data_IF_150849498193
#
_entry.id   IF_150849498193
#
_cell.length_a   1.000
_cell.length_b   1.000
_cell.length_c   1.000
_cell.angle_alpha   90.00
_cell.angle_beta   90.00
_cell.angle_gamma   90.00
#
_symmetry.space_group_name_H-M   'P 1'
#
loop_
_entity.id
_entity.type
_entity.pdbx_description
1 polymer ?
#
# COMPACT_ATOMS: atom_id res chain seq x y z
N UNK A 1 -14.38 -5.78 -6.92
CA UNK A 1 -14.74 -4.38 -8.11
C UNK A 1 -14.08 -4.39 -9.51
N UNK A 2 -14.84 -4.71 -10.54
CA UNK A 2 -14.48 -4.43 -11.56
C UNK A 2 -13.62 -2.91 -11.81
N UNK A 3 -12.42 -2.53 -12.64
CA UNK A 3 -11.98 -1.60 -13.07
C UNK A 3 -12.93 -0.43 -13.18
N UNK A 4 -13.90 -0.43 -13.88
CA UNK A 4 -14.63 0.71 -14.31
C UNK A 4 -15.56 1.27 -13.17
N UNK A 5 -15.55 0.53 -12.07
CA UNK A 5 -16.30 1.10 -10.46
C UNK A 5 -15.37 2.46 -10.45
N UNK A 6 -14.46 2.43 -10.64
CA UNK A 6 -13.14 3.47 -10.02
C UNK A 6 -13.34 4.92 -10.70
N UNK A 7 -14.20 4.76 -12.22
CA UNK A 7 -14.11 6.11 -12.97
C UNK A 7 -14.90 6.95 -12.29
N UNK A 8 -14.54 8.23 -12.29
CA UNK A 8 -14.85 9.25 -11.75
C UNK A 8 -14.42 9.47 -9.97
N UNK A 9 -13.63 8.74 -9.25
CA UNK A 9 -13.95 8.78 -8.11
C UNK A 9 -12.96 9.14 -7.90
N UNK A 10 -12.57 10.67 -6.35
CA UNK A 10 -11.69 11.03 -5.88
C UNK A 10 -11.05 9.63 -5.13
N UNK A 11 -9.75 9.60 -5.14
CA UNK A 11 -8.97 8.48 -4.55
C UNK A 11 -8.22 9.34 -3.31
N UNK A 12 -7.68 8.59 -2.70
CA UNK A 12 -6.73 8.76 -1.80
C UNK A 12 -5.55 8.16 -2.13
N UNK A 13 -4.11 8.00 -1.85
CA UNK A 13 -3.44 7.10 -2.34
C UNK A 13 -2.32 6.85 -0.79
N UNK A 14 -2.03 5.40 -0.51
CA UNK A 14 -1.14 5.42 0.51
C UNK A 14 0.44 4.86 -0.12
N UNK A 15 1.74 5.22 0.62
CA UNK A 15 2.20 4.50 -0.30
C UNK A 15 4.16 4.17 1.01
N UNK A 16 3.85 2.86 1.12
CA UNK A 16 5.10 2.40 2.00
C UNK A 16 6.54 1.92 1.02
N UNK A 17 6.96 2.88 0.96
CA UNK A 17 8.50 2.51 0.06
C UNK A 17 9.27 1.16 1.07
N UNK A 18 9.89 0.64 0.05
CA UNK A 18 11.06 -0.04 0.84
C UNK A 18 12.52 -0.18 -0.57
N UNK A 19 13.39 -0.64 -0.20
CA UNK A 19 14.81 -0.73 -1.36
C UNK A 19 14.70 -2.14 -1.47
N UNK A 20 15.41 -3.39 -0.39
CA UNK A 20 15.37 -3.90 -0.52
C UNK A 20 14.95 -5.31 0.26
N UNK A 21 14.91 -5.32 1.34
CA UNK A 21 14.23 -6.14 2.72
C UNK A 21 12.65 -6.33 2.33
N UNK A 22 11.79 -5.53 2.77
CA UNK A 22 10.63 -5.37 2.88
C UNK A 22 10.17 -4.87 1.25
N UNK A 23 8.73 -5.63 1.23
CA UNK A 23 7.94 -4.89 -0.10
C UNK A 23 7.63 -3.78 0.39
N UNK A 24 7.32 -2.73 -1.24
CA UNK A 24 6.94 -1.55 -1.78
C UNK A 24 5.72 -1.79 -1.83
N UNK A 25 4.89 -1.31 -1.34
CA UNK A 25 2.87 -1.01 -1.61
C UNK A 25 2.13 -0.35 -1.63
N UNK A 26 1.72 -0.42 -2.43
CA UNK A 26 0.41 1.13 -2.55
C UNK A 26 -0.98 0.62 -2.54
N UNK A 27 -1.96 1.50 -1.69
CA UNK A 27 -2.92 1.35 -1.35
C UNK A 27 -3.94 2.40 -2.02
N UNK A 28 -5.00 2.36 -2.87
CA UNK A 28 -6.37 3.31 -3.07
C UNK A 28 -7.32 3.04 -2.73
N UNK A 29 -7.74 4.00 -2.19
CA UNK A 29 -9.02 4.30 -1.56
C UNK A 29 -10.02 5.25 -1.73
N UNK A 30 -11.01 4.76 -1.77
CA UNK A 30 -12.35 5.82 -2.22
C UNK A 30 -13.32 5.64 -1.06
N UNK A 31 -14.29 6.62 -0.56
CA UNK A 31 -15.54 6.65 -0.10
C UNK A 31 -16.53 6.81 -1.15
N UNK A 32 -17.30 5.70 -0.93
CA UNK A 32 -18.51 5.82 -2.13
C UNK A 32 -20.31 5.56 -1.57
N UNK A 33 -21.13 5.79 -1.26
CA UNK A 33 -22.00 4.82 -1.22
C UNK A 33 -21.88 4.95 0.48
N UNK A 34 -21.21 5.49 1.66
CA UNK A 34 -21.38 4.97 3.03
C UNK A 34 -20.10 4.09 3.03
N UNK A 35 -19.50 3.20 2.42
CA UNK A 35 -18.79 2.48 2.35
C UNK A 35 -17.02 2.71 2.03
N UNK A 36 -15.82 2.26 2.22
CA UNK A 36 -14.47 2.61 2.10
C UNK A 36 -14.42 1.16 1.06
N UNK A 37 -13.88 1.94 0.11
CA UNK A 37 -13.42 0.75 -1.43
C UNK A 37 -11.70 1.05 -1.59
N UNK A 38 -11.56 -0.26 -1.41
CA UNK A 38 -9.62 -0.56 -1.27
C UNK A 38 -9.85 -1.25 -2.59
N UNK A 39 -7.58 -1.21 -2.87
CA UNK A 39 -7.80 -1.45 -4.03
C UNK A 39 -6.03 -1.93 -3.46
N UNK A 40 -5.44 -2.65 -3.62
CA UNK A 40 -3.50 -2.53 -3.16
C UNK A 40 -3.05 -3.29 -3.87
N UNK A 41 -1.61 -3.08 -4.27
CA UNK A 41 -0.52 -3.75 -4.63
C UNK A 41 0.56 -3.53 -4.19
N UNK A 42 1.39 -5.00 -4.02
CA UNK A 42 2.76 -4.89 -4.07
C UNK A 42 3.89 -4.98 -5.27
N UNK A 43 5.15 -4.38 -4.71
CA UNK A 43 6.42 -4.44 -5.48
C UNK A 43 7.58 -5.03 -5.19
N UNK A 44 7.96 -5.83 -5.91
CA UNK A 44 9.22 -6.78 -5.20
C UNK A 44 10.25 -6.44 -5.96
N UNK A 45 11.76 -6.91 -5.67
CA UNK A 45 12.81 -6.92 -6.90
C UNK A 45 12.51 -7.98 -7.49
N UNK A 46 12.87 -8.10 -8.94
CA UNK A 46 12.49 -8.92 -9.92
C UNK A 46 13.51 -10.39 -9.82
N UNK A 47 14.70 -10.10 -9.54
CA UNK A 47 16.06 -10.97 -8.85
C UNK A 47 15.16 -11.87 -7.47
N UNK A 48 14.34 -11.00 -6.38
CA UNK A 48 14.19 -11.92 -5.31
C UNK A 48 13.27 -12.29 -5.16
N UNK A 49 12.25 -12.55 -6.43
CA UNK A 49 10.97 -13.48 -6.60
C UNK A 49 10.93 -14.74 -5.64
N UNK A 50 12.30 -15.44 -6.35
CA UNK A 50 11.67 -17.11 -5.73
C UNK A 50 13.07 -17.08 -4.11
N UNK A 51 13.87 -16.21 -3.97
CA UNK A 51 14.10 -16.47 -2.42
C UNK A 51 13.07 -15.92 -1.81
N UNK A 52 12.31 -14.35 -2.09
CA UNK A 52 11.03 -14.39 -1.00
C UNK A 52 10.11 -15.50 -0.79
N UNK A 53 9.95 -15.86 -2.10
CA UNK A 53 8.87 -17.01 -2.25
C UNK A 53 9.11 -18.00 -1.15
N UNK A 54 10.04 -18.44 -1.06
CA UNK A 54 10.86 -19.40 -0.22
C UNK A 54 10.86 -19.11 1.22
N UNK A 55 11.14 -17.56 1.70
CA UNK A 55 11.76 -17.38 2.55
C UNK A 55 10.80 -16.67 3.94
N UNK A 56 9.19 -15.80 2.94
CA UNK A 56 8.14 -15.56 3.08
C UNK A 56 6.73 -16.62 3.31
N UNK A 57 7.26 -17.93 3.07
CA UNK A 57 5.98 -18.96 2.59
C UNK A 57 5.45 -18.40 1.26
N UNK A 58 5.63 -17.43 0.63
CA UNK A 58 4.27 -16.82 -0.30
C UNK A 58 4.51 -17.37 -2.02
N UNK A 59 3.73 -17.33 -2.03
CA UNK A 59 3.80 -17.83 -3.94
C UNK A 59 4.01 -16.76 -4.60
N UNK A 60 4.89 -15.85 -4.91
CA UNK A 60 4.96 -14.68 -5.49
C UNK A 60 4.55 -14.72 -6.97
N UNK A 61 5.09 -15.39 -7.88
CA UNK A 61 4.83 -16.15 -9.27
C UNK A 61 3.06 -15.82 -8.67
N UNK A 62 2.72 -16.32 -8.27
CA UNK A 62 1.23 -16.66 -8.86
C UNK A 62 0.51 -15.48 -8.59
N UNK A 63 0.98 -14.52 -7.33
CA UNK A 63 0.67 -13.47 -7.47
C UNK A 63 0.46 -12.36 -8.34
N UNK A 64 2.17 -12.24 -9.02
CA UNK A 64 2.48 -11.31 -9.86
C UNK A 64 1.42 -11.52 -11.33
N UNK A 65 1.13 -13.25 -11.48
CA UNK A 65 0.43 -13.46 -12.71
C UNK A 65 -1.31 -13.04 -12.51
N UNK A 66 -1.94 -12.72 -11.24
CA UNK A 66 -2.78 -12.24 -10.78
C UNK A 66 -3.02 -10.53 -10.93
N UNK A 67 -1.53 -10.04 -10.37
CA UNK A 67 -1.77 -8.89 -10.95
C UNK A 67 -1.85 -7.97 -9.70
N UNK A 68 -1.36 -8.88 -8.47
CA UNK A 68 -1.77 -8.25 -6.88
C UNK A 68 -0.23 -7.61 -6.64
N UNK A 69 1.12 -8.38 -7.56
CA UNK A 69 2.34 -8.03 -7.23
C UNK A 69 3.15 -7.50 -8.46
N UNK A 70 3.83 -7.00 -8.31
CA UNK A 70 4.42 -6.55 -9.73
C UNK A 70 6.03 -6.40 -9.23
N UNK A 71 6.87 -7.62 -10.39
CA UNK A 71 8.35 -7.69 -10.10
C UNK A 71 9.03 -6.80 -10.66
N UNK A 72 9.84 -5.23 -10.38
CA UNK A 72 10.56 -4.69 -11.03
C UNK A 72 11.73 -4.19 -10.37
N UNK A 73 12.62 -3.65 -11.08
CA UNK A 73 14.23 -3.57 -11.08
C UNK A 73 14.66 -4.99 -10.56
N UNK A 74 16.14 -4.99 -10.89
CA UNK A 74 16.69 -6.55 -10.54
C UNK A 74 16.47 -6.84 -9.19
N UNK A 75 17.89 -6.32 -8.52
CA UNK A 75 17.96 -7.06 -6.78
C UNK A 75 17.31 -5.77 -5.94
N UNK A 76 17.43 -4.53 -6.14
CA UNK A 76 16.37 -3.33 -5.48
C UNK A 76 15.36 -3.07 -6.18
N UNK A 77 14.20 -2.61 -5.64
CA UNK A 77 12.80 -1.84 -6.37
C UNK A 77 12.90 -0.82 -7.08
N UNK A 78 12.73 -0.70 -8.64
CA UNK A 78 12.75 0.06 -9.28
C UNK A 78 11.71 1.33 -9.32
N UNK A 79 12.10 2.19 -8.38
CA UNK A 79 11.06 3.55 -7.94
C UNK A 79 11.01 3.80 -9.17
N UNK A 80 11.49 4.30 -10.31
CA UNK A 80 10.72 4.65 -11.48
C UNK A 80 9.56 3.80 -12.03
N UNK A 81 9.62 2.48 -12.05
CA UNK A 81 8.40 1.76 -12.14
C UNK A 81 7.30 1.60 -11.47
N UNK A 82 7.15 2.14 -10.07
CA UNK A 82 6.67 2.49 -9.06
C UNK A 82 5.69 3.64 -9.12
N UNK A 83 6.38 4.88 -9.54
CA UNK A 83 6.51 6.03 -10.07
C UNK A 83 5.30 6.12 -11.56
N UNK A 84 5.41 5.82 -12.37
CA UNK A 84 4.87 5.24 -13.47
C UNK A 84 3.62 5.00 -13.55
N UNK A 85 3.73 3.78 -12.26
CA UNK A 85 2.03 3.10 -11.95
C UNK A 85 1.13 3.86 -11.02
N UNK A 86 1.81 4.97 -10.13
CA UNK A 86 1.45 5.70 -9.44
C UNK A 86 0.40 7.20 -10.76
N UNK A 87 1.26 7.64 -11.35
CA UNK A 87 0.80 8.57 -12.76
C UNK A 87 -0.03 7.41 -13.63
N UNK A 88 0.11 6.42 -14.11
CA UNK A 88 -1.01 5.30 -15.11
C UNK A 88 -2.12 5.39 -14.38
N UNK A 89 -2.50 5.57 -13.01
CA UNK A 89 -3.91 5.08 -11.83
C UNK A 89 -4.70 6.01 -12.77
N UNK A 90 -4.41 7.40 -13.42
CA UNK A 90 -5.76 8.16 -13.28
C UNK A 90 -5.64 7.90 -15.02
N UNK A 91 -5.44 7.60 -15.88
CA UNK A 91 -5.67 7.34 -17.00
C UNK A 91 -6.39 5.76 -16.85
N UNK A 92 -5.73 4.39 -16.55
CA UNK A 92 -6.25 3.44 -16.47
C UNK A 92 -7.72 3.34 -15.85
N UNK A 93 -7.49 4.06 -14.41
CA UNK A 93 -8.91 3.45 -13.75
C UNK A 93 -9.15 4.72 -13.90
N UNK A 94 -9.82 6.29 -14.22
CA UNK A 94 -10.21 7.18 -14.70
C UNK A 94 -10.34 7.91 -13.68
N UNK A 95 -9.52 7.84 -12.55
CA UNK A 95 -9.74 8.46 -10.87
C UNK A 95 -8.92 9.87 -10.97
N UNK A 96 -9.27 10.45 -9.45
CA UNK A 96 -9.42 11.48 -9.39
C UNK A 96 -8.40 11.58 -8.28
N UNK A 97 -7.09 11.67 -8.40
CA UNK A 97 -6.26 11.33 -6.95
C UNK A 97 -6.25 12.83 -6.10
N UNK A 98 -7.10 12.84 -5.32
CA UNK A 98 -6.79 13.97 -3.91
C UNK A 98 -5.22 13.99 -3.45
N UNK A 99 -5.14 12.59 -2.92
CA UNK A 99 -3.48 12.86 -2.39
C UNK A 99 -2.77 11.52 -2.29
N UNK A 100 -1.77 11.44 -1.82
CA UNK A 100 -1.01 10.58 -1.33
C UNK A 100 -0.01 10.76 -0.65
N UNK A 101 -0.60 9.28 0.53
CA UNK A 101 0.24 9.86 2.36
C UNK A 101 1.70 8.74 1.45
N UNK A 102 2.72 9.22 2.15
CA UNK A 102 3.75 8.50 1.72
C UNK A 102 5.04 8.39 3.85
N UNK A 103 5.46 7.61 3.61
CA UNK A 103 6.72 8.02 5.09
C UNK A 103 7.72 8.32 4.54
N UNK A 104 8.50 9.48 4.57
CA UNK A 104 9.41 10.07 4.48
C UNK A 104 10.91 8.93 3.96
N UNK A 105 10.71 7.77 4.67
CA UNK A 105 12.16 7.08 4.34
C UNK A 105 11.98 6.55 3.21
N UNK A 106 13.12 7.64 2.57
CA UNK A 106 13.65 6.90 0.78
C UNK A 106 12.39 7.49 -0.13
N UNK A 107 11.40 8.52 0.43
CA UNK A 107 10.44 8.67 -0.62
C UNK A 107 10.52 10.09 -1.17
N UNK A 108 11.67 10.88 -0.93
CA UNK A 108 12.35 12.37 -1.47
C UNK A 108 11.84 12.56 -2.87
N UNK A 109 12.73 11.62 -3.48
CA UNK A 109 12.69 11.84 -4.84
C UNK A 109 11.56 11.14 -5.76
N UNK A 110 10.89 10.52 -5.41
CA UNK A 110 9.71 9.91 -5.72
C UNK A 110 8.32 10.65 -5.65
N UNK A 111 8.48 11.53 -4.59
CA UNK A 111 7.54 12.79 -3.90
C UNK A 111 7.77 13.92 -5.39
N UNK A 112 8.82 14.32 -4.92
CA UNK A 112 9.30 15.35 -6.01
C UNK A 112 9.17 14.92 -7.45
N UNK A 113 9.62 13.84 -8.29
CA UNK A 113 8.70 13.57 -9.52
C UNK A 113 6.96 13.74 -9.54
N UNK A 114 6.58 12.41 -8.54
CA UNK A 114 4.74 12.91 -8.47
C UNK A 114 4.36 14.48 -8.43
N UNK A 115 4.82 15.45 -7.67
CA UNK A 115 4.44 16.49 -7.54
C UNK A 115 4.84 17.62 -8.92
N UNK A 116 5.69 17.23 -9.39
CA UNK A 116 6.15 18.02 -10.19
C UNK A 116 5.86 17.32 -11.40
N UNK A 117 5.25 16.26 -12.10
CA UNK A 117 4.45 15.60 -13.09
C UNK A 117 3.39 16.68 -13.73
N UNK A 118 3.63 16.29 -15.00
CA UNK A 118 2.53 17.67 -15.77
C UNK A 118 1.02 17.16 -15.02
N UNK A 119 0.72 16.51 -14.89
CA UNK A 119 -0.34 16.05 -13.65
C UNK A 119 -0.15 16.10 -12.27
N UNK A 120 -0.29 17.43 -11.64
CA UNK A 120 0.85 16.92 -9.97
C UNK A 120 -0.12 16.11 -9.15
N UNK A 121 0.67 15.15 -8.12
CA UNK A 121 0.39 14.46 -7.20
C UNK A 121 0.40 15.52 -6.07
N UNK A 122 -0.67 16.19 -4.84
CA UNK A 122 -0.34 16.13 -3.67
C UNK A 122 0.26 15.29 -2.91
N UNK A 123 1.75 15.65 -2.49
CA UNK A 123 2.17 14.30 -1.61
C UNK A 123 2.18 14.88 -0.12
N UNK A 124 1.39 14.00 0.93
CA UNK A 124 1.40 14.56 2.42
C UNK A 124 2.27 13.50 3.45
N UNK A 125 3.38 13.54 4.21
CA UNK A 125 4.61 13.03 4.58
C UNK A 125 3.20 12.50 6.34
N UNK A 126 3.17 11.03 6.41
CA UNK A 126 2.72 10.40 7.33
C UNK A 126 3.84 9.48 8.15
N UNK A 127 4.18 10.47 9.35
CA UNK A 127 5.53 9.53 10.17
C UNK A 127 4.75 8.64 11.14
N UNK A 128 5.96 7.60 10.74
CA UNK A 128 5.82 6.64 11.32
C UNK A 128 5.51 5.98 12.51
N UNK A 129 4.83 6.93 13.31
CA UNK A 129 5.24 6.91 14.71
C UNK A 129 3.74 6.65 15.63
N UNK A 130 3.81 5.74 16.57
CA UNK A 130 2.83 4.89 17.25
C UNK A 130 1.69 6.12 17.59
N UNK A 131 2.38 7.23 18.32
CA UNK A 131 1.29 8.98 18.07
C UNK A 131 0.51 9.37 16.96
N UNK A 132 1.26 8.66 15.98
CA UNK A 132 0.32 9.40 14.44
C UNK A 132 -0.54 8.16 14.15
N UNK A 133 0.06 6.94 14.20
CA UNK A 133 -0.89 5.61 13.64
C UNK A 133 -1.88 5.00 14.17
N UNK A 134 -1.41 5.70 15.67
CA UNK A 134 -3.01 5.20 16.28
C UNK A 134 -3.99 5.35 16.32
N UNK A 135 -4.32 6.76 15.73
CA UNK A 135 -6.23 6.60 15.32
C UNK A 135 -6.45 6.30 13.86
N UNK A 136 -5.75 5.80 12.69
CA UNK A 136 -5.68 5.37 11.40
C UNK A 136 -5.99 3.74 11.37
N UNK A 137 -4.97 3.21 12.77
CA UNK A 137 -4.79 1.73 13.10
C UNK A 137 -6.55 1.37 13.34
N UNK A 138 -7.02 2.39 14.61
CA UNK A 138 -8.08 2.10 15.11
C UNK A 138 -9.37 2.17 14.57
N UNK A 139 -9.43 3.16 13.95
CA UNK A 139 -10.25 3.89 12.47
C UNK A 139 -10.34 2.29 11.66
N UNK A 140 -8.85 1.67 10.76
CA UNK A 140 -9.53 0.77 9.58
C UNK A 140 -10.10 -0.28 10.71
N UNK A 141 -9.44 -0.78 11.97
CA UNK A 141 -10.12 -1.92 12.69
C UNK A 141 -11.68 -1.93 12.64
N UNK A 142 -12.08 -0.72 13.46
CA UNK A 142 -13.60 -0.20 13.72
C UNK A 142 -14.65 -0.73 12.01
N UNK A 143 -13.66 0.23 11.26
CA UNK A 143 -14.56 -0.40 9.54
C UNK A 143 -14.45 -1.64 9.11
N UNK A 144 -13.22 -2.08 9.05
CA UNK A 144 -13.75 -3.42 9.22
C UNK A 144 -14.49 -4.54 9.88
N UNK A 145 -14.70 -4.39 10.99
CA UNK A 145 -15.13 -4.91 12.09
C UNK A 145 -17.00 -4.69 11.64
N UNK A 146 -17.12 -3.06 11.30
CA UNK A 146 -18.65 -3.12 11.21
C UNK A 146 -18.99 -2.99 9.58
N UNK A 147 -17.85 -3.56 9.04
CA UNK A 147 -18.25 -4.40 7.64
C UNK A 147 -18.38 -3.45 6.60
N UNK A 148 -17.97 -1.87 7.14
CA UNK A 148 -18.22 -0.90 6.18
C UNK A 148 -17.03 -0.56 4.97
N UNK A 149 -15.86 -1.70 5.09
CA UNK A 149 -15.14 -1.29 4.04
C UNK A 149 -14.77 -3.05 3.30
N UNK A 150 -15.03 -2.85 1.95
CA UNK A 150 -14.78 -3.55 0.87
C UNK A 150 -13.24 -3.42 -0.05
N UNK A 151 -12.99 -4.58 -0.02
CA UNK A 151 -11.57 -4.84 -0.28
C UNK A 151 -11.70 -5.43 -1.94
N UNK A 152 -10.69 -5.18 -2.85
CA UNK A 152 -11.10 -5.90 -4.15
C UNK A 152 -10.01 -6.81 -3.32
N UNK A 153 -10.82 -8.31 -4.55
CA UNK A 153 -10.15 -9.18 -3.90
C UNK A 153 -8.57 -9.23 -4.35
N UNK A 154 -7.24 -9.83 -3.43
CA UNK A 154 -6.24 -10.08 -3.28
C UNK A 154 -5.47 -10.81 -1.95
N UNK A 155 -5.25 -12.04 -2.23
CA UNK A 155 -5.13 -12.51 -1.82
C UNK A 155 -3.85 -12.51 -1.03
N UNK A 156 -2.44 -11.72 -1.37
CA UNK A 156 -1.93 -11.17 -1.02
C UNK A 156 -1.54 -10.20 0.39
N UNK A 157 -3.21 -9.08 -0.39
CA UNK A 157 -3.38 -8.55 1.16
C UNK A 157 -3.91 -9.09 2.25
N UNK A 158 -5.15 -10.62 1.73
CA UNK A 158 -5.34 -11.38 2.86
C UNK A 158 -4.06 -11.85 3.60
N UNK A 159 -3.21 -12.28 3.27
CA UNK A 159 -1.92 -12.63 3.93
C UNK A 159 -1.16 -11.75 4.93
N UNK A 160 -1.05 -10.21 3.98
CA UNK A 160 -0.59 -9.37 4.82
C UNK A 160 -1.61 -8.84 6.28
N UNK A 161 -2.96 -8.74 6.11
CA UNK A 161 -3.88 -8.72 7.07
C UNK A 161 -3.71 -10.26 8.30
N UNK A 162 -3.11 -11.35 8.00
CA UNK A 162 -3.11 -12.45 8.67
C UNK A 162 -1.59 -12.21 9.37
N UNK A 163 -0.60 -11.78 9.19
CA UNK A 163 0.37 -11.31 9.49
C UNK A 163 0.15 -10.17 10.49
N UNK A 164 -0.56 -9.15 10.56
CA UNK A 164 -0.75 -8.35 10.95
C UNK A 164 -0.51 -8.47 12.84
N UNK A 165 0.54 -8.06 13.32
CA UNK A 165 0.10 -7.60 14.81
C UNK A 165 0.11 -6.25 15.48
N UNK A 166 -0.54 -5.31 16.06
CA UNK A 166 -0.90 -4.47 16.89
C UNK A 166 0.25 -4.71 17.86
N UNK A 167 0.92 -3.82 18.18
CA UNK A 167 1.44 -3.23 19.74
C UNK A 167 1.21 -2.01 20.31
N UNK A 168 1.54 -1.91 21.67
CA UNK A 168 0.70 -0.96 22.48
C UNK A 168 1.80 -0.53 22.86
N UNK A 169 2.12 0.96 22.82
CA UNK A 169 3.56 1.85 23.60
C UNK A 169 2.61 2.01 24.68
N UNK A 170 3.88 3.11 25.65
CA UNK A 170 3.65 2.89 27.04
C UNK A 170 2.92 4.37 27.05
N UNK A 171 2.03 4.96 26.28
CA UNK A 171 1.21 5.71 26.09
C UNK A 171 -0.60 5.57 25.73
N UNK A 172 -0.52 3.72 25.46
CA UNK A 172 -1.40 3.52 25.31
C UNK A 172 -1.58 2.99 23.74
N UNK A 173 -1.40 3.61 23.13
CA UNK A 173 -1.43 3.65 21.33
C UNK A 173 -0.98 2.42 20.83
N UNK A 174 -2.11 2.50 19.96
CA UNK A 174 -1.94 0.82 19.57
C UNK A 174 -1.60 1.32 17.59
N UNK A 175 -0.86 0.64 17.15
CA UNK A 175 -0.23 0.84 16.03
C UNK A 175 0.29 -0.44 15.02
N UNK A 176 0.03 -1.05 13.88
CA UNK A 176 0.83 -2.11 13.58
C UNK A 176 2.17 -1.90 13.47
N UNK A 177 2.80 -3.32 14.03
CA UNK A 177 4.21 -2.75 14.16
C UNK A 177 4.87 -4.19 13.27
N UNK A 178 5.57 -3.67 12.29
CA UNK A 178 6.34 -5.00 11.20
C UNK A 178 7.15 -5.37 11.75
N UNK A 179 8.02 -5.41 13.21
CA UNK A 179 8.95 -6.08 13.26
C UNK A 179 8.35 -7.50 14.66
N UNK A 180 6.75 -7.05 14.79
CA UNK A 180 6.66 -7.99 16.03
C UNK A 180 5.60 -8.47 14.96
N UNK A 181 5.32 -8.40 13.79
CA UNK A 181 4.36 -9.07 12.66
C UNK A 181 4.55 -10.30 12.16
N UNK A 182 3.88 -11.34 12.02
CA UNK A 182 4.60 -12.47 11.63
C UNK A 182 4.79 -12.73 10.42
N UNK A 183 4.82 -11.77 9.52
CA UNK A 183 5.70 -11.77 8.16
C UNK A 183 5.57 -10.63 7.51
N UNK A 184 5.04 -10.20 6.09
CA UNK A 184 5.18 -8.75 5.50
C UNK A 184 3.67 -8.16 5.82
N UNK A 185 3.81 -7.24 6.07
CA UNK A 185 2.06 -6.44 6.36
C UNK A 185 2.29 -5.37 5.31
N UNK A 186 3.43 -4.30 4.44
CA UNK A 186 3.38 -3.68 3.78
C UNK A 186 2.39 -3.07 3.14
N UNK A 187 1.17 -4.31 2.68
CA UNK A 187 0.33 -3.72 1.73
C UNK A 187 -0.96 -3.17 3.27
N UNK A 188 -0.52 -3.66 4.42
CA UNK A 188 -1.69 -2.84 5.53
C UNK A 188 -1.33 -1.95 6.05
N UNK A 189 0.67 -1.28 6.08
CA UNK A 189 1.00 -0.14 6.50
C UNK A 189 0.68 0.64 5.37
N UNK A 190 0.30 0.74 4.10
CA UNK A 190 -0.23 1.58 2.89
C UNK A 190 -1.05 1.98 3.15
N UNK A 191 -2.24 1.25 3.86
CA UNK A 191 -3.63 1.22 3.91
C UNK A 191 -4.09 2.38 4.96
#
# INVERSE_FOLDING_TARGET
>A
MPDEFWRGKIVYLGLDLSQTEDNTALAMICYHEGKIYVKSVAFIPAEKVEEKSVKEHVNYKTHIAKGDCFACGDYIIDYGFVENYILTLKEKYGVIIAQLGFDRWNALSTVQKLESADDPIECVEIRQHSSVLHAPTKWLKEQILTGNIVFAKNELLEINFSNARCTEDTNLNKYVNKKRSAGKVDMVVSL
#
